data_IF_401356676374
#
_entry.id   IF_401356676374
#
_cell.length_a   1.000
_cell.length_b   1.000
_cell.length_c   1.000
_cell.angle_alpha   90.00
_cell.angle_beta   90.00
_cell.angle_gamma   90.00
#
_symmetry.space_group_name_H-M   'P 1'
#
loop_
_entity.id
_entity.type
_entity.pdbx_description
1 polymer ?
#
# COMPACT_ATOMS: atom_id res chain seq x y z
N UNK A 1 58.01 -52.17 -35.74
CA UNK A 1 56.58 -51.50 -36.17
C UNK A 1 56.12 -51.27 -34.79
N UNK A 2 56.18 -49.60 -34.69
CA UNK A 2 54.69 -49.29 -34.89
C UNK A 2 54.10 -49.75 -34.00
N UNK A 3 53.29 -48.69 -33.24
CA UNK A 3 52.88 -47.19 -33.38
C UNK A 3 52.30 -46.91 -32.00
N UNK A 4 52.07 -45.58 -31.87
CA UNK A 4 51.70 -44.58 -31.07
C UNK A 4 50.65 -45.02 -29.32
N UNK A 5 51.41 -44.03 -28.72
CA UNK A 5 51.11 -42.80 -28.14
C UNK A 5 49.78 -42.50 -27.85
N UNK A 6 48.78 -42.40 -26.99
CA UNK A 6 47.99 -41.16 -26.66
C UNK A 6 47.49 -41.57 -25.73
N UNK A 7 47.35 -40.84 -23.95
CA UNK A 7 47.01 -39.33 -23.77
C UNK A 7 45.40 -40.09 -23.01
N UNK A 8 44.87 -39.54 -22.00
CA UNK A 8 45.19 -38.24 -20.74
C UNK A 8 44.63 -38.70 -19.66
N UNK A 9 44.97 -38.00 -18.49
CA UNK A 9 44.08 -37.83 -17.63
C UNK A 9 42.74 -37.94 -17.39
N UNK A 10 42.34 -39.14 -17.33
CA UNK A 10 40.81 -38.43 -16.51
C UNK A 10 41.09 -38.37 -15.34
N UNK A 11 41.33 -37.32 -14.84
CA UNK A 11 40.83 -36.67 -12.95
C UNK A 11 40.14 -35.43 -13.45
N UNK A 12 38.94 -35.31 -12.91
CA UNK A 12 38.55 -34.12 -12.95
C UNK A 12 37.11 -33.59 -13.91
N UNK A 13 35.82 -34.28 -13.35
CA UNK A 13 34.80 -34.01 -14.30
C UNK A 13 33.70 -34.52 -12.73
N UNK A 14 33.99 -33.87 -11.46
CA UNK A 14 33.22 -34.17 -10.19
C UNK A 14 32.80 -32.89 -10.13
N UNK A 15 33.41 -31.67 -10.82
CA UNK A 15 33.28 -29.74 -10.24
C UNK A 15 32.67 -29.30 -10.86
N UNK A 16 31.41 -29.91 -11.69
CA UNK A 16 30.10 -28.97 -12.60
C UNK A 16 29.28 -29.62 -11.99
N UNK A 17 29.12 -30.20 -10.80
CA UNK A 17 27.86 -29.58 -10.14
C UNK A 17 27.48 -29.05 -8.59
N UNK A 18 28.26 -27.87 -8.60
CA UNK A 18 28.59 -26.79 -8.03
C UNK A 18 27.74 -25.47 -8.52
N UNK A 19 26.66 -25.06 -7.94
CA UNK A 19 25.73 -24.17 -7.99
C UNK A 19 24.99 -24.15 -9.35
N UNK A 20 24.12 -24.95 -9.83
CA UNK A 20 22.61 -24.56 -9.89
C UNK A 20 21.70 -24.08 -8.22
N UNK A 21 22.43 -23.25 -7.46
CA UNK A 21 21.72 -22.41 -6.52
C UNK A 21 20.98 -21.89 -7.60
N UNK A 22 19.54 -22.51 -7.28
CA UNK A 22 18.38 -22.02 -8.34
C UNK A 22 18.47 -20.58 -7.42
N UNK A 23 18.42 -19.50 -7.67
CA UNK A 23 18.32 -17.93 -7.67
C UNK A 23 16.76 -17.94 -7.30
N UNK A 24 16.27 -18.66 -5.88
CA UNK A 24 14.65 -18.65 -5.40
C UNK A 24 14.82 -17.08 -6.07
N UNK A 25 13.58 -16.84 -6.49
CA UNK A 25 12.87 -15.51 -6.73
C UNK A 25 12.29 -15.26 -5.37
N UNK A 26 13.34 -14.57 -4.67
CA UNK A 26 13.32 -13.93 -3.21
C UNK A 26 12.30 -13.10 -4.01
N UNK A 27 10.56 -12.80 -3.98
CA UNK A 27 9.87 -12.24 -4.17
C UNK A 27 9.19 -11.45 -3.09
N UNK A 28 10.40 -9.95 -2.59
CA UNK A 28 9.72 -9.70 -2.01
C UNK A 28 8.32 -8.43 -1.83
N UNK A 29 7.15 -9.18 -1.16
CA UNK A 29 6.26 -8.56 -1.29
C UNK A 29 6.20 -6.87 -1.11
N UNK A 30 5.48 -6.36 -2.20
CA UNK A 30 5.61 -4.88 -2.07
C UNK A 30 5.66 -4.25 -1.04
N UNK A 31 6.31 -2.98 -0.91
CA UNK A 31 5.18 -2.11 0.44
C UNK A 31 4.63 -1.28 0.28
N UNK A 32 3.44 -0.92 0.74
CA UNK A 32 2.15 -0.53 0.66
C UNK A 32 2.50 0.90 1.54
N UNK A 33 2.57 2.13 0.85
CA UNK A 33 1.70 3.17 2.06
C UNK A 33 0.39 3.59 1.99
N UNK A 34 -0.36 3.77 3.02
CA UNK A 34 -1.86 4.69 3.12
C UNK A 34 -1.12 6.01 3.99
N UNK A 35 -1.46 6.76 3.08
CA UNK A 35 -1.41 8.48 3.63
C UNK A 35 -2.35 9.44 3.65
N UNK A 36 -3.08 9.88 5.11
CA UNK A 36 -3.79 10.54 5.02
C UNK A 36 -3.76 12.25 5.47
N UNK A 37 -3.59 12.90 4.67
CA UNK A 37 -3.57 14.61 4.84
C UNK A 37 -5.03 14.91 5.28
N UNK A 38 -4.52 15.92 6.26
CA UNK A 38 -6.30 17.06 6.45
C UNK A 38 -5.91 18.03 6.00
N UNK A 39 -6.76 18.71 4.60
CA UNK A 39 -6.70 20.02 4.14
C UNK A 39 -8.14 20.42 4.10
N UNK A 40 -9.31 20.37 5.08
CA UNK A 40 -9.26 21.05 5.73
C UNK A 40 -9.40 22.09 6.53
N UNK A 41 -9.63 23.60 6.12
CA UNK A 41 -9.23 24.86 7.15
C UNK A 41 -9.42 24.92 8.71
N UNK A 42 -8.34 25.52 9.31
CA UNK A 42 -8.90 25.74 10.83
C UNK A 42 -9.70 24.83 11.86
N UNK A 43 -9.12 23.35 11.24
CA UNK A 43 -10.03 22.49 12.23
C UNK A 43 -8.92 21.09 12.62
N UNK A 44 -9.35 20.40 13.06
CA UNK A 44 -8.86 18.93 13.69
C UNK A 44 -9.66 18.08 13.18
N UNK A 45 -9.35 17.57 12.08
CA UNK A 45 -9.62 15.81 11.58
C UNK A 45 -8.95 14.68 13.03
N UNK A 46 -10.06 14.15 13.42
CA UNK A 46 -10.11 12.74 14.02
C UNK A 46 -10.35 12.01 13.15
N UNK A 47 -9.22 10.56 13.28
CA UNK A 47 -9.33 9.92 12.36
C UNK A 47 -8.82 8.07 13.19
N UNK A 48 -9.89 7.37 13.04
CA UNK A 48 -9.49 6.23 13.13
C UNK A 48 -9.39 4.84 12.34
N UNK A 49 -8.43 4.19 12.03
CA UNK A 49 -8.54 3.35 11.37
C UNK A 49 -8.38 1.88 11.80
N UNK A 50 -8.52 0.91 10.73
CA UNK A 50 -8.09 -0.14 10.85
C UNK A 50 -8.04 -1.20 10.17
N UNK A 51 -7.35 -2.62 10.35
CA UNK A 51 -7.38 -3.32 9.05
C UNK A 51 -9.17 -5.05 9.55
N UNK A 52 -9.00 -5.66 9.00
CA UNK A 52 -9.91 -6.88 9.68
C UNK A 52 -9.13 -7.60 11.18
N UNK A 53 -7.96 -7.30 11.22
CA UNK A 53 -7.06 -8.00 12.23
C UNK A 53 -6.39 -6.84 13.28
N UNK A 54 -6.49 -5.91 12.76
CA UNK A 54 -5.87 -5.11 13.78
C UNK A 54 -6.27 -3.22 13.96
N UNK A 55 -6.03 -2.77 14.82
CA UNK A 55 -6.99 -1.91 15.14
C UNK A 55 -5.64 -0.81 15.16
N UNK A 56 -5.35 0.44 14.14
CA UNK A 56 -4.09 1.49 13.87
C UNK A 56 -4.53 2.80 14.85
N UNK A 57 -5.44 2.29 15.67
CA UNK A 57 -5.31 3.81 16.54
C UNK A 57 -6.29 5.09 16.05
N UNK A 58 -6.42 5.99 17.17
CA UNK A 58 -6.75 7.29 16.35
C UNK A 58 -5.95 7.98 16.31
N UNK A 59 -6.30 8.98 15.50
CA UNK A 59 -5.09 9.99 15.78
C UNK A 59 -5.86 11.00 15.17
N UNK A 60 -5.62 12.31 15.79
CA UNK A 60 -5.53 13.78 15.43
C UNK A 60 -5.41 14.19 14.80
N UNK A 61 -5.88 15.27 13.30
CA UNK A 61 -4.54 15.55 12.29
C UNK A 61 -5.30 17.33 12.49
N UNK A 62 -4.14 17.95 12.88
CA UNK A 62 -4.71 19.65 12.34
C UNK A 62 -4.56 19.84 11.34
N UNK A 63 -4.74 21.07 10.35
CA UNK A 63 -4.89 21.26 9.22
C UNK A 63 -3.62 21.36 8.60
N UNK A 64 -3.25 20.59 7.66
CA UNK A 64 -1.80 20.23 6.92
C UNK A 64 -1.34 19.16 7.62
N UNK A 65 -1.57 18.67 8.56
CA UNK A 65 -1.23 17.68 9.41
C UNK A 65 -1.31 16.24 8.51
N UNK A 66 -0.28 15.50 8.33
CA UNK A 66 -0.76 13.90 7.84
C UNK A 66 -0.48 12.80 8.81
N UNK A 67 -1.49 11.82 8.69
CA UNK A 67 -1.03 10.31 9.56
C UNK A 67 -0.60 9.23 8.11
N UNK A 68 0.48 8.16 8.63
CA UNK A 68 0.29 7.12 7.29
C UNK A 68 0.95 5.98 8.24
N UNK A 69 0.94 5.39 7.63
CA UNK A 69 1.20 3.84 7.90
C UNK A 69 1.45 2.85 6.45
N UNK A 70 2.54 1.74 6.80
CA UNK A 70 2.96 0.89 6.01
C UNK A 70 3.12 -0.32 6.15
N UNK A 71 2.84 -1.46 5.01
CA UNK A 71 2.48 -2.88 5.37
C UNK A 71 3.24 -3.53 3.88
N UNK A 72 3.24 -4.66 4.13
CA UNK A 72 3.80 -5.72 3.01
C UNK A 72 2.67 -5.90 2.74
N UNK A 73 2.32 -6.11 1.02
CA UNK A 73 1.19 -6.60 0.83
C UNK A 73 1.57 -8.54 0.10
N UNK A 74 0.97 -9.17 1.51
CA UNK A 74 1.60 -10.36 1.11
C UNK A 74 0.48 -11.34 0.34
N UNK A 75 0.46 -12.41 -0.23
CA UNK A 75 -0.56 -13.13 -1.09
C UNK A 75 -1.92 -13.21 -0.73
N UNK A 76 -2.36 -12.71 0.86
CA UNK A 76 -3.85 -12.70 1.20
C UNK A 76 -4.56 -11.54 0.74
N UNK A 77 -5.86 -11.34 1.18
CA UNK A 77 -6.30 -9.93 1.15
C UNK A 77 -6.59 -9.50 2.24
N UNK A 78 -5.28 -7.86 2.05
CA UNK A 78 -5.53 -7.14 2.68
C UNK A 78 -6.59 -5.48 2.87
N UNK A 79 -7.19 -5.21 3.68
CA UNK A 79 -8.57 -4.27 4.11
C UNK A 79 -7.67 -3.64 4.91
N UNK A 80 -8.25 -2.14 4.45
CA UNK A 80 -8.08 -1.08 5.56
C UNK A 80 -9.30 0.10 5.31
N UNK A 81 -9.69 0.10 6.50
CA UNK A 81 -10.87 1.33 6.34
C UNK A 81 -11.07 2.49 7.63
N UNK A 82 -10.92 3.37 7.51
CA UNK A 82 -11.01 4.86 8.31
C UNK A 82 -12.17 5.39 8.34
N UNK A 83 -12.45 5.30 9.67
CA UNK A 83 -13.58 6.74 10.07
C UNK A 83 -12.96 7.92 10.37
N UNK A 84 -13.76 8.48 10.11
CA UNK A 84 -12.87 10.32 10.30
C UNK A 84 -14.33 11.03 10.84
N UNK A 85 -14.39 12.57 11.72
CA UNK A 85 -14.82 13.00 11.89
C UNK A 85 -14.72 14.61 12.40
N UNK A 86 -14.75 15.62 12.20
CA UNK A 86 -14.08 16.79 12.57
C UNK A 86 -15.44 17.63 12.68
N UNK A 87 -15.46 18.80 13.20
CA UNK A 87 -16.30 19.65 13.23
C UNK A 87 -16.42 20.94 12.36
N UNK A 88 -17.02 21.83 11.64
CA UNK A 88 -17.01 22.78 11.28
C UNK A 88 -17.86 23.66 11.76
N UNK A 89 -16.99 25.10 12.42
CA UNK A 89 -17.15 26.14 13.07
C UNK A 89 -18.29 27.04 12.22
N UNK A 90 -18.36 27.17 11.50
CA UNK A 90 -19.45 27.73 10.55
C UNK A 90 -20.86 27.43 10.81
N UNK A 91 -20.71 26.18 10.24
CA UNK A 91 -22.22 25.41 10.24
C UNK A 91 -22.64 24.86 11.70
N UNK A 92 -21.42 25.21 12.57
CA UNK A 92 -21.70 24.78 14.03
C UNK A 92 -22.07 22.91 14.08
N UNK A 93 -21.72 22.31 13.44
CA UNK A 93 -22.25 20.77 13.49
C UNK A 93 -20.85 19.68 13.18
N UNK A 94 -20.80 18.62 13.50
CA UNK A 94 -20.23 17.70 13.30
C UNK A 94 -20.35 17.00 11.93
N UNK A 95 -19.54 16.43 10.96
CA UNK A 95 -19.46 16.27 9.96
C UNK A 95 -18.45 14.76 9.76
N UNK A 96 -18.94 13.86 9.42
CA UNK A 96 -18.14 12.41 9.83
C UNK A 96 -18.38 11.48 8.50
N UNK A 97 -17.68 10.19 8.59
CA UNK A 97 -17.93 9.38 7.41
C UNK A 97 -16.97 8.15 7.76
N UNK A 98 -17.47 6.77 7.14
CA UNK A 98 -16.23 5.72 6.94
C UNK A 98 -16.38 5.00 5.80
N UNK A 99 -15.19 5.09 5.28
CA UNK A 99 -14.47 4.79 3.54
C UNK A 99 -13.54 3.25 3.90
N UNK A 100 -13.54 2.18 2.88
CA UNK A 100 -12.23 2.01 2.38
C UNK A 100 -11.62 2.77 1.94
N UNK A 101 -9.87 2.51 2.60
CA UNK A 101 -8.60 3.66 2.20
C UNK A 101 -7.94 2.65 1.35
N UNK A 102 -7.75 1.02 1.60
CA UNK A 102 -6.99 0.09 0.80
C UNK A 102 -8.04 -1.13 0.70
N UNK A 103 -7.78 -1.83 -0.08
CA UNK A 103 -8.29 -3.23 -0.36
C UNK A 103 -7.04 -3.98 -1.63
N UNK A 104 -6.24 -4.09 -0.80
CA UNK A 104 -5.65 -5.69 -1.60
C UNK A 104 -6.11 -7.00 -2.04
N UNK A 105 -5.95 -7.75 -3.16
CA UNK A 105 -6.24 -9.12 -2.69
C UNK A 105 -5.49 -9.81 -3.40
N UNK A 106 -5.36 -11.24 -3.73
CA UNK A 106 -4.66 -11.95 -4.41
C UNK A 106 -4.03 -11.74 -5.87
N UNK A 107 -2.94 -11.86 -5.49
CA UNK A 107 -2.16 -11.89 -6.75
C UNK A 107 -2.55 -12.27 -7.82
N UNK A 108 -3.17 -11.28 -9.32
CA UNK A 108 -3.90 -11.79 -9.86
C UNK A 108 -5.64 -11.29 -10.12
N UNK A 109 -6.23 -10.85 -8.60
CA UNK A 109 -7.35 -10.80 -8.75
C UNK A 109 -7.83 -9.55 -8.21
N UNK A 110 -8.80 -8.54 -8.74
CA UNK A 110 -8.55 -7.59 -8.28
C UNK A 110 -7.91 -6.21 -7.82
N UNK A 111 -6.82 -5.89 -8.24
CA UNK A 111 -5.80 -4.90 -8.17
C UNK A 111 -6.32 -3.38 -7.81
N UNK A 112 -7.84 -3.04 -7.51
CA UNK A 112 -8.38 -1.89 -7.48
C UNK A 112 -6.94 -0.65 -7.14
N UNK A 113 -7.36 -1.02 -6.02
CA UNK A 113 -5.93 0.14 -5.72
C UNK A 113 -4.33 -0.14 -5.96
N UNK A 114 -4.09 -0.93 -6.26
CA UNK A 114 -2.31 -1.04 -7.20
C UNK A 114 -2.52 -0.26 -8.56
N UNK A 115 -4.01 -0.56 -9.46
CA UNK A 115 -3.89 0.48 -10.35
C UNK A 115 -4.10 2.37 -10.13
N UNK A 116 -5.03 2.37 -8.78
CA UNK A 116 -5.54 3.93 -8.64
C UNK A 116 -4.11 4.24 -7.99
N UNK A 117 -3.14 3.59 -7.12
CA UNK A 117 -2.21 4.22 -6.56
C UNK A 117 -1.42 4.06 -6.15
N UNK A 118 -1.00 2.61 -7.06
CA UNK A 118 0.22 2.12 -6.78
C UNK A 118 1.05 1.55 -5.71
N UNK A 119 1.97 1.90 -5.22
CA UNK A 119 2.62 1.61 -3.66
C UNK A 119 2.41 2.82 -3.04
N UNK A 120 1.77 3.75 -2.96
CA UNK A 120 1.43 5.04 -2.12
C UNK A 120 0.00 5.23 -2.32
N UNK A 121 -1.32 5.27 -1.79
CA UNK A 121 -1.97 5.64 -1.90
C UNK A 121 -2.44 6.93 -0.84
N UNK A 122 -2.41 7.98 -1.34
CA UNK A 122 -3.03 9.17 -0.57
C UNK A 122 -4.29 10.01 -0.66
N UNK A 123 -4.21 10.27 0.04
CA UNK A 123 -6.27 10.59 0.77
C UNK A 123 -5.86 12.25 1.33
N UNK A 124 -6.74 12.78 1.11
CA UNK A 124 -6.74 14.56 1.07
C UNK A 124 -8.35 14.59 1.43
N UNK A 125 -8.43 15.06 3.03
CA UNK A 125 -9.77 15.70 3.67
C UNK A 125 -9.97 16.30 3.24
N UNK A 126 -10.98 16.90 2.46
CA UNK A 126 -11.26 18.36 1.91
C UNK A 126 -12.72 18.82 3.06
N UNK A 127 -13.23 19.78 2.37
CA UNK A 127 -14.27 20.58 3.34
C UNK A 127 -15.47 19.62 2.98
N UNK A 128 -15.67 19.21 1.22
CA UNK A 128 -16.77 18.52 0.35
C UNK A 128 -16.43 17.30 1.22
N UNK A 129 -15.45 16.49 1.35
CA UNK A 129 -15.34 14.61 1.42
C UNK A 129 -13.75 14.68 1.40
N UNK A 130 -13.66 12.98 1.17
CA UNK A 130 -12.46 12.48 1.06
C UNK A 130 -12.22 12.40 -0.55
N UNK A 131 -10.62 12.68 -1.01
CA UNK A 131 -10.38 12.64 -2.46
C UNK A 131 -9.29 11.80 -2.17
N UNK A 132 -8.77 10.76 -3.22
CA UNK A 132 -8.18 9.78 -3.87
C UNK A 132 -6.76 10.74 -4.48
N UNK A 133 -6.10 10.28 -4.27
CA UNK A 133 -5.39 10.76 -5.90
C UNK A 133 -4.80 10.00 -6.18
N UNK A 134 -5.62 9.77 -7.55
CA UNK A 134 -5.47 8.62 -8.42
C UNK A 134 -3.73 8.80 -9.43
N UNK A 135 -3.12 7.86 -9.11
CA UNK A 135 -1.54 7.95 -9.85
C UNK A 135 -1.69 7.12 -11.29
N UNK A 136 -2.73 6.83 -11.75
CA UNK A 136 -3.31 6.35 -13.39
C UNK A 136 -3.58 7.62 -14.12
N UNK A 137 -4.21 8.96 -13.36
CA UNK A 137 -5.11 9.62 -13.89
C UNK A 137 -4.04 10.90 -13.44
N UNK A 138 -3.32 10.76 -12.59
CA UNK A 138 -2.50 12.18 -12.31
C UNK A 138 -3.06 13.31 -11.57
N UNK A 139 -4.64 12.91 -10.98
CA UNK A 139 -5.50 13.89 -10.44
C UNK A 139 -6.71 12.92 -8.83
N UNK A 140 -6.82 14.16 -8.56
CA UNK A 140 -7.68 14.11 -7.41
C UNK A 140 -9.47 13.18 -7.68
N UNK A 141 -9.65 12.35 -7.11
CA UNK A 141 -11.04 12.34 -7.27
C UNK A 141 -11.87 12.03 -5.88
N UNK A 142 -12.53 12.26 -5.86
CA UNK A 142 -13.68 12.41 -4.60
C UNK A 142 -14.11 11.20 -4.79
N UNK A 143 -13.58 9.82 -3.38
CA UNK A 143 -14.28 9.03 -3.36
C UNK A 143 -15.66 9.04 -1.89
N UNK A 144 -15.38 9.74 -1.29
CA UNK A 144 -16.81 9.97 -0.66
C UNK A 144 -17.15 11.46 -0.04
N UNK A 145 -18.40 11.66 0.13
CA UNK A 145 -18.70 13.15 0.75
C UNK A 145 -19.06 12.58 2.45
N UNK A 146 -19.47 14.10 2.98
CA UNK A 146 -19.11 13.74 4.64
C UNK A 146 -20.86 13.86 5.00
N UNK A 147 -20.64 13.32 5.97
CA UNK A 147 -22.47 12.80 6.59
C UNK A 147 -22.47 13.73 7.57
N UNK A 148 -23.58 14.55 7.28
CA UNK A 148 -23.65 15.80 8.84
C UNK A 148 -24.10 15.04 10.19
#
# INVERSE_FOLDING_TARGET
>A
MGISSHGSSIQVCFFLFSILVSKGLSSSDPTIVVQVQNDIDQTVLKIHCKSLDQDLGKHALNFRNEWHWRFRAGSGTTYFSCHYQWYDKNDKRYYQGSHEVYKGGFIGFEPKYDILCQSKCVWSARWDGIYLYRSDKEMWERRFVWDP
#
